data_IF_187722890236
#
_entry.id   IF_187722890236
#
_cell.length_a   1.000
_cell.length_b   1.000
_cell.length_c   1.000
_cell.angle_alpha   90.00
_cell.angle_beta   90.00
_cell.angle_gamma   90.00
#
_symmetry.space_group_name_H-M   'P 1'
#
loop_
_entity.id
_entity.type
_entity.pdbx_description
1 polymer ?
#
# COMPACT_ATOMS: atom_id res chain seq x y z
N UNK A 1 17.42 25.11 -19.81
CA UNK A 1 16.16 24.55 -19.77
C UNK A 1 16.80 22.66 -19.18
N UNK A 2 16.24 22.53 -17.80
CA UNK A 2 17.01 21.14 -17.96
C UNK A 2 15.36 20.04 -17.45
N UNK A 3 15.07 20.22 -18.66
CA UNK A 3 14.28 19.06 -18.84
C UNK A 3 14.57 17.04 -18.97
N UNK A 4 15.88 16.96 -18.61
CA UNK A 4 16.62 15.91 -18.68
C UNK A 4 15.58 15.18 -17.43
N UNK A 5 15.99 15.69 -16.48
CA UNK A 5 15.35 14.89 -15.20
C UNK A 5 13.76 14.75 -14.96
N UNK A 6 12.78 15.31 -15.35
CA UNK A 6 11.87 15.28 -15.68
C UNK A 6 11.19 13.82 -16.39
N UNK A 7 11.54 13.83 -17.55
CA UNK A 7 11.58 12.52 -18.22
C UNK A 7 12.16 11.32 -17.48
N UNK A 8 12.99 11.54 -16.84
CA UNK A 8 14.37 10.15 -15.97
C UNK A 8 13.09 9.84 -14.74
N UNK A 9 12.75 11.01 -13.89
CA UNK A 9 11.52 10.83 -13.20
C UNK A 9 10.58 9.78 -13.77
N UNK A 10 9.81 10.60 -14.30
CA UNK A 10 8.28 9.78 -14.97
C UNK A 10 8.96 8.72 -15.49
N UNK A 11 9.81 7.60 -15.95
CA UNK A 11 10.27 6.85 -16.22
C UNK A 11 10.13 5.68 -15.37
N UNK A 12 10.92 6.38 -14.43
CA UNK A 12 11.31 5.62 -13.29
C UNK A 12 9.85 5.15 -12.78
N UNK A 13 9.21 6.22 -12.05
CA UNK A 13 7.93 6.15 -12.05
C UNK A 13 7.20 4.89 -12.63
N UNK A 14 6.78 5.03 -13.33
CA UNK A 14 6.45 4.45 -14.64
C UNK A 14 6.78 2.58 -14.27
N UNK A 15 7.97 2.26 -14.19
CA UNK A 15 8.71 1.36 -14.15
C UNK A 15 8.23 0.64 -13.00
N UNK A 16 8.27 1.46 -11.70
CA UNK A 16 7.81 1.61 -10.40
C UNK A 16 6.37 1.01 -10.04
N UNK A 17 5.27 1.45 -11.20
CA UNK A 17 4.47 1.05 -11.05
C UNK A 17 4.55 0.26 -11.72
N UNK A 18 4.98 -0.40 -12.85
CA UNK A 18 4.17 -1.45 -13.51
C UNK A 18 5.05 -2.81 -12.62
N UNK A 19 5.86 -3.05 -11.89
CA UNK A 19 6.39 -3.45 -10.62
C UNK A 19 5.04 -3.92 -9.64
N UNK A 20 4.56 -2.90 -9.36
CA UNK A 20 3.62 -3.28 -8.43
C UNK A 20 2.12 -3.38 -8.87
N UNK A 21 2.02 -3.27 -9.81
CA UNK A 21 0.70 -4.01 -10.76
C UNK A 21 1.01 -5.21 -11.14
N UNK A 22 2.33 -5.75 -11.53
CA UNK A 22 2.50 -6.85 -11.58
C UNK A 22 2.75 -7.74 -10.37
N UNK A 23 3.22 -7.95 -9.13
CA UNK A 23 3.19 -8.16 -8.07
C UNK A 23 1.67 -8.35 -7.46
N UNK A 24 0.93 -7.22 -7.75
CA UNK A 24 -0.26 -7.09 -7.27
C UNK A 24 -1.20 -8.33 -8.37
N UNK A 25 -0.97 -8.56 -9.42
CA UNK A 25 -1.65 -9.60 -9.80
C UNK A 25 -0.74 -10.73 -9.23
N UNK A 26 0.19 -11.06 -9.34
CA UNK A 26 0.59 -12.28 -8.84
C UNK A 26 0.15 -13.00 -7.36
N UNK A 27 -0.07 -11.69 -6.41
CA UNK A 27 -0.39 -12.06 -5.03
C UNK A 27 -1.98 -11.99 -4.90
N UNK A 28 -2.57 -11.82 -5.82
CA UNK A 28 -4.31 -12.15 -6.18
C UNK A 28 -4.26 -13.41 -6.59
N UNK A 29 -3.57 -14.03 -7.59
CA UNK A 29 -3.89 -15.27 -7.62
C UNK A 29 -3.69 -16.16 -7.25
N UNK A 30 -2.04 -15.97 -5.89
CA UNK A 30 -1.80 -16.75 -5.06
C UNK A 30 -2.96 -16.63 -4.40
N UNK A 31 -3.76 -15.89 -3.62
CA UNK A 31 -4.86 -15.24 -2.67
C UNK A 31 -6.20 -16.57 -3.11
N UNK A 32 -6.25 -16.46 -4.64
CA UNK A 32 -7.20 -17.36 -5.38
C UNK A 32 -6.93 -18.70 -5.36
N UNK A 33 -5.54 -19.21 -5.38
CA UNK A 33 -5.00 -20.55 -4.99
C UNK A 33 -5.29 -20.67 -3.75
N UNK A 34 -5.03 -20.21 -2.75
CA UNK A 34 -5.49 -20.40 -1.31
C UNK A 34 -6.84 -21.05 -1.40
N UNK A 35 -7.77 -20.27 -2.21
CA UNK A 35 -9.34 -20.61 -2.02
C UNK A 35 -9.43 -21.77 -2.82
N UNK A 36 -8.40 -22.19 -3.48
CA UNK A 36 -9.26 -23.69 -4.83
C UNK A 36 -9.77 -23.02 -5.67
N UNK A 37 -9.52 -21.45 -5.95
CA UNK A 37 -10.11 -21.01 -7.03
C UNK A 37 -9.39 -20.93 -8.05
N UNK A 38 -9.79 -21.01 -9.39
CA UNK A 38 -8.93 -20.48 -10.74
C UNK A 38 -8.03 -19.04 -10.49
N UNK A 39 -6.80 -18.52 -10.97
CA UNK A 39 -6.35 -17.77 -11.12
C UNK A 39 -7.07 -16.96 -12.58
N UNK A 40 -7.61 -16.78 -13.01
CA UNK A 40 -8.42 -16.23 -14.28
C UNK A 40 -9.50 -15.33 -13.58
N UNK A 41 -9.78 -15.65 -12.48
CA UNK A 41 -10.79 -14.73 -11.28
C UNK A 41 -9.90 -13.16 -11.27
N UNK A 42 -8.43 -13.25 -10.93
CA UNK A 42 -7.45 -12.20 -11.01
C UNK A 42 -7.98 -10.82 -12.49
N UNK A 43 -8.10 -11.52 -13.59
CA UNK A 43 -8.83 -10.81 -14.59
C UNK A 43 -9.74 -9.57 -14.13
N UNK A 44 -10.67 -9.93 -13.38
CA UNK A 44 -11.45 -8.89 -12.63
C UNK A 44 -11.18 -8.00 -11.98
N UNK A 45 -9.70 -8.01 -11.63
CA UNK A 45 -8.81 -6.60 -11.36
C UNK A 45 -8.93 -5.86 -12.55
N UNK A 46 -8.94 -5.59 -13.46
CA UNK A 46 -8.99 -5.05 -14.62
C UNK A 46 -10.38 -4.00 -14.72
N UNK A 47 -11.58 -4.65 -14.03
CA UNK A 47 -12.57 -4.04 -14.30
C UNK A 47 -12.61 -3.54 -13.13
N UNK A 48 -13.29 -1.84 -12.98
CA UNK A 48 -13.01 -1.06 -11.39
C UNK A 48 -14.04 -1.55 -10.39
N UNK A 49 -15.25 -2.20 -10.90
CA UNK A 49 -16.37 -2.48 -9.94
C UNK A 49 -16.41 -3.77 -9.60
N UNK A 50 -15.93 -4.32 -10.55
CA UNK A 50 -15.49 -6.05 -10.25
C UNK A 50 -14.55 -6.32 -9.25
N UNK A 51 -13.60 -5.29 -9.66
CA UNK A 51 -11.84 -5.49 -8.85
C UNK A 51 -12.63 -5.29 -7.08
N UNK A 52 -13.35 -3.85 -6.97
CA UNK A 52 -13.81 -3.58 -5.62
C UNK A 52 -14.46 -5.28 -4.97
N UNK A 53 -15.36 -5.34 -5.68
CA UNK A 53 -16.21 -6.68 -5.16
C UNK A 53 -15.24 -7.77 -5.12
N UNK A 54 -14.81 -8.47 -5.71
CA UNK A 54 -13.20 -9.15 -5.83
C UNK A 54 -12.70 -9.04 -4.35
N UNK A 55 -11.88 -7.55 -4.54
CA UNK A 55 -10.93 -7.32 -3.36
C UNK A 55 -11.76 -7.70 -1.38
N UNK A 56 -12.61 -6.93 -1.83
CA UNK A 56 -13.61 -7.55 -0.48
C UNK A 56 -13.74 -8.74 -0.62
N UNK A 57 -14.40 -9.36 -1.07
CA UNK A 57 -14.12 -11.13 -0.82
C UNK A 57 -12.88 -11.54 -0.18
N UNK A 58 -11.80 -11.30 -1.40
CA UNK A 58 -10.24 -12.00 -1.06
C UNK A 58 -10.18 -11.56 0.39
N UNK A 59 -10.67 -10.19 0.84
CA UNK A 59 -10.15 -9.48 2.22
C UNK A 59 -11.12 -9.98 3.76
N UNK A 60 -12.40 -10.59 3.29
CA UNK A 60 -13.08 -11.31 4.34
C UNK A 60 -12.88 -12.99 4.39
N UNK A 61 -12.68 -12.98 3.07
CA UNK A 61 -12.80 -14.82 3.25
C UNK A 61 -11.73 -15.70 4.00
N UNK A 62 -12.00 -16.59 4.81
CA UNK A 62 -11.44 -17.12 5.48
C UNK A 62 -10.90 -18.15 4.73
N UNK A 63 -9.42 -18.97 4.90
CA UNK A 63 -8.53 -19.50 3.65
C UNK A 63 -9.32 -21.19 4.05
N UNK A 64 -9.18 -21.85 2.46
CA UNK A 64 -9.57 -23.20 2.56
C UNK A 64 -9.02 -23.92 3.55
N UNK A 65 -9.59 -24.47 4.14
CA UNK A 65 -8.73 -25.68 5.49
C UNK A 65 -8.76 -27.16 4.87
N UNK A 66 -9.53 -27.27 3.19
CA UNK A 66 -9.35 -28.68 2.58
C UNK A 66 -7.90 -28.56 1.91
N UNK A 67 -7.90 -30.07 1.72
CA UNK A 67 -6.46 -30.12 0.68
C UNK A 67 -6.63 -29.36 -0.52
N UNK A 68 -5.91 -28.62 -0.58
CA UNK A 68 -5.88 -27.73 -1.75
C UNK A 68 -5.78 -28.29 -3.34
N UNK A 69 -6.10 -27.99 -4.43
CA UNK A 69 -5.76 -28.53 -5.42
C UNK A 69 -4.29 -27.97 -5.89
N UNK A 70 -4.11 -26.49 -5.63
CA UNK A 70 -2.66 -26.15 -6.26
C UNK A 70 -1.69 -26.28 -4.41
N UNK A 71 -1.43 -27.20 -3.86
CA UNK A 71 -0.47 -27.78 -2.70
C UNK A 71 -0.99 -27.56 -1.51
N UNK A 72 -0.42 -27.89 -0.79
CA UNK A 72 -0.75 -27.79 0.97
C UNK A 72 -0.48 -26.06 1.17
N UNK A 73 -1.45 -25.81 2.48
CA UNK A 73 -1.10 -24.84 3.02
C UNK A 73 -0.13 -24.51 3.63
N UNK A 74 1.08 -23.93 3.46
CA UNK A 74 2.11 -23.33 4.31
C UNK A 74 2.07 -22.99 5.94
N UNK A 75 2.79 -23.67 6.86
CA UNK A 75 2.86 -22.95 8.08
C UNK A 75 3.36 -21.44 7.98
N UNK A 76 2.09 -21.07 8.63
CA UNK A 76 2.85 -19.49 8.75
C UNK A 76 3.78 -19.32 9.98
N UNK A 77 5.37 -18.81 9.67
CA UNK A 77 6.29 -18.62 10.18
C UNK A 77 6.08 -17.31 11.32
N UNK A 78 6.52 -17.73 13.04
CA UNK A 78 6.15 -17.24 13.45
C UNK A 78 6.53 -15.81 13.78
N UNK A 79 7.74 -15.28 12.64
CA UNK A 79 8.26 -13.44 12.37
C UNK A 79 7.50 -13.10 11.60
N UNK A 80 6.68 -14.13 10.80
CA UNK A 80 5.42 -13.16 9.90
C UNK A 80 4.71 -12.33 10.54
N UNK A 81 4.07 -12.87 11.68
CA UNK A 81 3.64 -12.23 12.60
C UNK A 81 4.54 -10.97 13.19
N UNK A 82 5.25 -11.11 13.51
CA UNK A 82 6.38 -10.25 14.39
C UNK A 82 5.86 -8.85 13.14
N UNK A 83 6.40 -9.57 11.67
CA UNK A 83 6.43 -8.04 10.77
C UNK A 83 5.07 -7.56 10.45
N UNK A 84 4.03 -8.17 10.10
CA UNK A 84 3.32 -7.74 10.47
C UNK A 84 2.55 -7.06 11.32
N UNK A 85 2.89 -6.87 13.22
CA UNK A 85 2.75 -5.93 13.95
C UNK A 85 3.48 -4.49 14.11
N UNK A 86 4.94 -5.11 13.76
CA UNK A 86 5.70 -4.15 12.86
C UNK A 86 5.31 -3.00 11.63
N UNK A 87 4.64 -3.98 10.60
CA UNK A 87 3.66 -2.85 9.64
C UNK A 87 2.59 -2.09 10.03
N UNK A 88 1.91 -2.54 11.00
CA UNK A 88 0.54 -2.27 11.73
C UNK A 88 1.07 -0.69 12.27
N UNK A 89 2.28 -0.99 13.04
CA UNK A 89 2.91 0.13 13.80
C UNK A 89 3.44 1.26 13.33
N UNK A 90 4.25 1.21 12.05
CA UNK A 90 4.68 1.80 11.33
C UNK A 90 3.44 2.91 10.25
N UNK A 91 2.48 1.90 10.21
CA UNK A 91 1.47 2.39 9.17
C UNK A 91 0.99 3.58 10.24
N UNK A 92 0.22 3.22 11.71
CA UNK A 92 0.04 4.00 12.63
C UNK A 92 0.61 5.19 12.80
N UNK A 93 2.42 4.92 12.93
CA UNK A 93 3.16 5.87 13.01
C UNK A 93 2.86 7.78 12.08
N UNK A 94 3.15 6.46 10.97
CA UNK A 94 2.49 7.53 9.35
C UNK A 94 1.54 7.65 9.56
N UNK A 95 0.27 7.68 9.88
CA UNK A 95 -0.66 8.42 9.85
C UNK A 95 -0.54 9.73 10.91
N UNK A 96 -0.33 9.32 11.70
CA UNK A 96 0.03 10.09 13.16
C UNK A 96 1.06 11.64 12.38
N UNK A 97 2.38 11.00 11.74
CA UNK A 97 3.54 12.40 11.47
C UNK A 97 2.79 12.78 10.15
N UNK A 98 1.73 12.22 9.23
CA UNK A 98 1.06 12.87 8.10
C UNK A 98 0.25 13.83 9.04
N UNK A 99 -0.44 13.85 10.03
CA UNK A 99 -1.01 14.45 10.70
C UNK A 99 -0.38 15.87 11.14
N UNK A 100 0.81 15.31 11.87
CA UNK A 100 1.62 16.50 12.85
C UNK A 100 2.47 16.85 12.41
N UNK A 101 2.81 16.66 10.98
CA UNK A 101 3.86 17.39 10.75
C UNK A 101 3.68 19.32 10.08
N UNK A 102 2.18 19.10 9.41
CA UNK A 102 2.03 19.87 8.74
C UNK A 102 1.11 21.36 9.61
N UNK A 103 0.50 20.74 11.11
CA UNK A 103 0.17 21.06 11.86
C UNK A 103 1.77 22.37 12.68
N UNK A 104 2.77 21.42 12.99
CA UNK A 104 3.72 21.68 13.60
C UNK A 104 4.67 22.91 12.27
N UNK A 105 4.75 22.41 10.89
CA UNK A 105 4.50 23.51 10.12
C UNK A 105 3.55 24.97 10.08
N UNK A 106 2.64 24.28 10.40
CA UNK A 106 1.58 25.63 10.78
C UNK A 106 2.19 26.57 11.89
N UNK A 107 2.68 25.77 12.95
CA UNK A 107 3.11 26.46 14.24
C UNK A 107 3.95 27.22 13.90
N UNK A 108 5.56 27.23 13.57
CA UNK A 108 6.35 27.70 13.03
C UNK A 108 6.29 28.78 12.52
N UNK A 109 5.28 28.52 11.07
CA UNK A 109 4.88 29.55 10.43
C UNK A 109 4.56 30.95 11.38
N UNK A 110 3.45 30.95 11.93
CA UNK A 110 3.00 31.92 12.81
C UNK A 110 3.79 32.38 14.03
N UNK A 111 4.66 31.94 14.42
CA UNK A 111 5.93 32.23 15.15
C UNK A 111 6.66 32.95 14.87
N UNK A 112 7.28 32.89 13.94
CA UNK A 112 8.10 33.63 12.78
C UNK A 112 7.75 34.93 12.46
N UNK A 113 5.94 34.59 12.05
CA UNK A 113 5.76 36.01 11.38
C UNK A 113 5.35 37.19 12.49
N UNK A 114 4.99 36.44 13.85
CA UNK A 114 4.78 37.52 15.29
C UNK A 114 5.90 37.99 15.52
N UNK A 115 6.94 37.35 15.31
CA UNK A 115 8.45 37.64 15.65
C UNK A 115 8.92 38.96 14.56
N UNK A 116 8.87 39.24 13.20
CA UNK A 116 8.80 39.89 12.21
C UNK A 116 7.90 41.34 12.67
N UNK A 117 6.28 41.20 13.19
CA UNK A 117 5.83 42.29 13.38
C UNK A 117 6.51 42.72 14.44
N UNK A 118 7.39 42.69 15.17
CA UNK A 118 7.60 42.93 16.50
C UNK A 118 8.99 43.88 16.35
N UNK A 119 9.45 43.40 15.04
CA UNK A 119 10.80 44.03 14.55
C UNK A 119 10.69 45.22 13.79
N UNK A 120 8.93 45.07 13.44
CA UNK A 120 8.97 46.66 12.54
C UNK A 120 8.32 47.44 13.23
N UNK A 121 7.83 47.45 14.41
CA UNK A 121 7.48 48.48 15.41
C UNK A 121 8.77 49.11 16.25
#
# INVERSE_FOLDING_TARGET
METGNFSGGMIFLAVIYIAIFYFTFVFTIRRLHDRNHTGWLSLLMLVPLANVILMLYLIFAPGDDRSNSYGSPRPTAGWEAVLAWIYILLFVVGILAAIALPSYQSYIQRANQSQIEMQQQ
#
